data_IF_467636351760
#
_entry.id   IF_467636351760
#
_cell.length_a   1.000
_cell.length_b   1.000
_cell.length_c   1.000
_cell.angle_alpha   90.00
_cell.angle_beta   90.00
_cell.angle_gamma   90.00
#
_symmetry.space_group_name_H-M   'P 1'
#
loop_
_entity.id
_entity.type
_entity.pdbx_description
1 polymer ?
#
# COMPACT_ATOMS: atom_id res chain seq x y z
N UNK A 1 -47.41 51.90 29.82
CA UNK A 1 -46.71 52.06 30.62
C UNK A 1 -44.91 51.83 30.59
N UNK A 2 -44.03 52.19 30.69
CA UNK A 2 -42.91 51.92 30.72
C UNK A 2 -42.52 51.15 31.69
N UNK A 3 -41.60 50.37 32.01
CA UNK A 3 -40.50 49.94 33.04
C UNK A 3 -39.34 49.39 32.43
N UNK A 4 -37.82 50.18 32.11
CA UNK A 4 -36.72 49.24 32.13
C UNK A 4 -36.33 48.21 33.25
N UNK A 5 -35.71 47.39 33.26
CA UNK A 5 -34.89 46.11 33.97
C UNK A 5 -33.42 45.92 33.25
N UNK A 6 -32.49 46.74 33.93
CA UNK A 6 -30.74 46.60 33.47
C UNK A 6 -30.08 45.91 33.84
N UNK A 7 -29.05 45.12 33.15
CA UNK A 7 -28.37 44.23 33.29
C UNK A 7 -27.87 43.36 34.24
N UNK A 8 -27.30 42.07 33.72
CA UNK A 8 -26.33 41.04 34.58
C UNK A 8 -25.50 40.28 33.63
N UNK A 9 -24.22 41.03 33.39
CA UNK A 9 -23.22 40.40 32.82
C UNK A 9 -21.72 39.19 33.37
N UNK A 10 -22.89 37.83 33.09
CA UNK A 10 -21.93 36.74 33.00
C UNK A 10 -21.16 36.25 32.16
N UNK A 11 -19.07 36.39 32.55
CA UNK A 11 -18.56 35.79 31.50
C UNK A 11 -18.31 34.37 31.74
N UNK A 12 -18.88 33.74 31.04
CA UNK A 12 -18.79 32.53 31.13
C UNK A 12 -17.34 31.71 31.05
N UNK A 13 -16.56 31.08 31.80
CA UNK A 13 -15.64 30.58 32.14
C UNK A 13 -15.68 29.39 30.36
N UNK A 14 -14.39 29.20 29.75
CA UNK A 14 -15.18 28.00 28.20
C UNK A 14 -14.60 27.08 29.36
N UNK A 15 -15.91 26.12 28.76
CA UNK A 15 -15.71 24.43 29.19
C UNK A 15 -14.93 23.95 28.94
N UNK A 16 -14.04 23.26 28.93
CA UNK A 16 -13.24 21.95 28.76
C UNK A 16 -13.66 21.11 27.65
N UNK A 17 -13.74 21.78 25.90
CA UNK A 17 -14.65 21.04 24.59
C UNK A 17 -14.41 19.42 25.27
N UNK A 18 -14.86 18.33 25.49
CA UNK A 18 -15.01 17.28 25.28
C UNK A 18 -14.65 16.69 24.19
N UNK A 19 -14.01 15.69 24.19
CA UNK A 19 -13.63 15.19 22.53
C UNK A 19 -14.56 14.35 21.55
N UNK A 20 -15.40 14.98 20.57
CA UNK A 20 -16.28 13.64 20.37
C UNK A 20 -16.17 12.50 20.05
N UNK A 21 -16.78 11.52 20.00
CA UNK A 21 -16.93 10.12 20.19
C UNK A 21 -15.70 9.36 18.82
N UNK A 22 -15.73 10.01 18.02
CA UNK A 22 -14.90 9.88 16.55
C UNK A 22 -13.11 9.88 17.15
N UNK A 23 -13.12 10.92 17.49
CA UNK A 23 -11.66 11.56 17.95
C UNK A 23 -11.29 10.61 19.18
N UNK A 24 -11.88 9.78 20.20
CA UNK A 24 -11.86 8.73 21.02
C UNK A 24 -11.36 7.70 20.63
N UNK A 25 -11.80 7.07 19.44
CA UNK A 25 -11.57 6.30 18.75
C UNK A 25 -10.48 5.96 17.67
N UNK A 26 -10.27 7.45 17.40
CA UNK A 26 -8.94 7.70 16.70
C UNK A 26 -7.54 7.42 17.20
N UNK A 27 -7.88 8.03 18.77
CA UNK A 27 -6.73 7.31 20.13
C UNK A 27 -6.41 6.10 20.43
N UNK A 28 -7.42 5.49 20.35
CA UNK A 28 -7.79 4.48 20.45
C UNK A 28 -6.96 3.51 19.55
N UNK A 29 -7.14 3.44 18.11
CA UNK A 29 -6.64 2.66 16.86
C UNK A 29 -5.30 3.29 17.07
N UNK A 30 -4.60 4.64 16.94
CA UNK A 30 -3.14 4.16 17.21
C UNK A 30 -2.44 3.65 18.67
N UNK A 31 -3.07 3.89 19.73
CA UNK A 31 -2.85 3.28 20.84
C UNK A 31 -2.92 1.58 20.97
N UNK A 32 -3.40 0.82 19.73
CA UNK A 32 -3.58 -0.44 19.49
C UNK A 32 -2.23 -1.20 18.61
N UNK A 33 -1.47 -0.20 17.76
CA UNK A 33 -0.76 -0.62 16.61
C UNK A 33 0.67 -0.56 17.05
N UNK A 34 1.09 0.29 18.06
CA UNK A 34 2.15 0.20 18.96
C UNK A 34 2.02 -0.61 20.07
N UNK A 35 2.47 -1.90 19.53
CA UNK A 35 2.43 -2.84 21.69
C UNK A 35 3.22 -2.60 22.58
N UNK A 36 2.59 -2.61 23.21
CA UNK A 36 2.98 -2.22 25.01
C UNK A 36 2.26 -3.54 25.59
N UNK A 37 2.18 -4.57 25.83
CA UNK A 37 1.50 -5.52 26.66
C UNK A 37 1.04 -4.76 28.12
N UNK A 38 -0.22 -4.98 27.76
CA UNK A 38 -0.38 -4.80 29.77
C UNK A 38 0.41 -5.67 30.71
N UNK A 39 0.57 -5.28 31.78
CA UNK A 39 0.96 -6.58 33.05
C UNK A 39 -0.51 -6.92 33.93
N UNK A 40 -0.25 -8.10 33.54
CA UNK A 40 -1.08 -8.52 35.08
C UNK A 40 -0.47 -8.23 36.46
N UNK A 41 -2.16 -8.39 37.61
CA UNK A 41 -1.46 -8.06 38.84
C UNK A 41 -1.85 -9.45 39.83
N UNK A 42 -0.83 -10.09 40.16
CA UNK A 42 -1.02 -10.62 41.39
C UNK A 42 0.10 -11.76 41.93
N UNK A 43 0.91 -11.08 42.56
CA UNK A 43 1.96 -12.28 43.85
C UNK A 43 3.05 -11.46 44.78
N UNK A 44 3.53 -11.65 45.51
CA UNK A 44 4.50 -11.15 45.99
C UNK A 44 5.34 -12.40 46.40
N UNK A 45 6.77 -11.96 46.15
CA UNK A 45 8.12 -13.12 46.04
C UNK A 45 9.21 -12.10 46.25
N UNK A 46 10.00 -12.78 47.05
CA UNK A 46 11.13 -11.44 47.46
C UNK A 46 12.21 -11.90 46.97
N UNK A 47 12.97 -10.47 46.94
CA UNK A 47 13.89 -10.12 45.51
C UNK A 47 15.43 -10.65 46.52
N UNK A 48 15.79 -11.29 45.37
CA UNK A 48 17.40 -11.39 45.88
C UNK A 48 18.14 -10.05 45.22
N UNK A 49 19.20 -10.18 46.24
CA UNK A 49 19.98 -9.25 45.84
C UNK A 49 20.98 -9.77 44.57
N UNK A 50 21.62 -8.50 43.46
CA UNK A 50 22.30 -8.65 42.69
C UNK A 50 23.59 -7.75 43.02
N UNK A 51 24.48 -8.21 43.35
CA UNK A 51 25.62 -7.48 43.55
C UNK A 51 26.13 -7.53 42.20
N UNK A 52 26.98 -6.09 42.11
CA UNK A 52 27.18 -5.83 40.84
C UNK A 52 29.18 -6.78 40.65
N UNK A 53 29.49 -6.89 39.53
CA UNK A 53 31.73 -7.31 39.28
C UNK A 53 31.81 -6.47 39.01
N UNK A 54 33.53 -6.39 39.89
CA UNK A 54 34.40 -5.05 40.22
C UNK A 54 34.94 -4.38 38.71
N UNK A 55 35.35 -3.10 38.21
CA UNK A 55 35.70 -2.58 37.82
C UNK A 55 37.41 -3.14 37.89
N UNK A 56 38.48 -3.65 36.91
CA UNK A 56 39.63 -3.34 37.06
C UNK A 56 39.94 -2.28 36.92
N UNK A 57 40.81 -1.57 37.66
CA UNK A 57 41.66 -0.36 38.23
C UNK A 57 43.13 -0.72 37.77
N UNK A 58 44.03 0.66 37.17
CA UNK A 58 44.87 0.87 37.59
C UNK A 58 46.13 0.22 36.18
N UNK A 59 46.66 1.08 35.43
CA UNK A 59 47.80 2.30 35.32
C UNK A 59 49.40 1.08 35.41
N UNK A 60 50.06 1.92 35.33
CA UNK A 60 50.39 3.67 35.39
C UNK A 60 51.28 4.83 34.17
N UNK A 61 51.43 5.64 34.49
CA UNK A 61 51.77 6.34 33.28
C UNK A 61 53.41 6.64 34.27
N UNK A 62 54.43 7.17 32.88
CA UNK A 62 55.16 7.56 32.74
C UNK A 62 56.33 7.64 31.30
N UNK A 63 57.34 8.75 30.62
CA UNK A 63 57.45 10.63 31.74
C UNK A 63 57.59 11.13 30.39
N UNK A 64 57.73 12.31 30.69
CA UNK A 64 58.12 13.17 29.71
C UNK A 64 59.24 13.27 29.14
N UNK A 65 59.29 14.76 28.23
CA UNK A 65 60.65 15.16 27.14
C UNK A 65 61.69 15.55 28.48
N UNK A 66 63.23 15.43 27.19
CA UNK A 66 63.46 16.49 27.15
C UNK A 66 64.65 16.52 26.30
N UNK A 67 65.83 17.65 25.56
CA UNK A 67 66.32 17.88 24.18
C UNK A 67 66.48 17.06 23.31
N UNK A 68 67.46 17.82 22.30
CA UNK A 68 68.04 19.01 22.10
C UNK A 68 68.97 18.77 21.22
N UNK A 69 69.02 19.77 20.16
CA UNK A 69 70.65 19.96 19.11
C UNK A 69 70.82 19.46 18.05
N UNK A 70 70.27 20.38 16.64
CA UNK A 70 71.66 21.14 16.18
C UNK A 70 72.47 20.25 15.30
N UNK A 71 71.88 20.57 13.51
CA UNK A 71 73.03 20.25 12.43
C UNK A 71 73.94 19.46 11.57
N UNK A 72 73.96 18.92 10.14
CA UNK A 72 74.14 19.87 9.29
C UNK A 72 75.20 18.05 8.84
N UNK A 73 75.37 18.49 7.21
CA UNK A 73 75.97 17.64 6.24
C UNK A 73 75.30 16.31 5.85
N UNK A 74 75.23 15.84 4.94
CA UNK A 74 75.61 15.32 3.05
C UNK A 74 75.79 13.44 3.18
N UNK A 75 75.98 13.49 2.19
CA UNK A 75 75.97 13.70 0.33
C UNK A 75 75.34 11.93 -0.06
N UNK A 76 75.17 12.54 -1.25
CA UNK A 76 75.03 12.08 -2.81
C UNK A 76 73.52 11.04 -2.99
N UNK A 77 72.89 11.20 -4.03
CA UNK A 77 73.80 11.73 -5.01
C UNK A 77 73.38 10.70 -6.61
N UNK A 78 72.27 10.47 -7.52
CA UNK A 78 72.49 9.86 -9.13
C UNK A 78 71.93 10.85 -9.42
N UNK A 79 72.24 11.39 -10.60
CA UNK A 79 71.68 12.29 -11.88
C UNK A 79 71.37 12.11 -13.11
N UNK A 80 69.94 12.30 -13.64
CA UNK A 80 69.61 12.74 -15.41
C UNK A 80 70.28 12.03 -16.41
N UNK A 81 69.49 11.90 -17.45
CA UNK A 81 69.44 12.08 -18.18
C UNK A 81 68.36 13.04 -19.03
N UNK A 82 68.84 13.71 -19.89
CA UNK A 82 67.77 14.85 -20.63
C UNK A 82 66.98 14.39 -21.46
N UNK A 83 65.64 15.19 -21.90
CA UNK A 83 65.63 14.72 -23.66
C UNK A 83 64.96 16.43 -24.45
N UNK A 84 65.58 17.06 -25.95
CA UNK A 84 65.10 17.65 -25.92
C UNK A 84 65.85 17.75 -27.58
N UNK A 85 65.42 18.62 -28.74
CA UNK A 85 63.64 19.31 -29.16
C UNK A 85 63.47 18.91 -30.66
N UNK A 86 62.61 19.45 -30.78
CA UNK A 86 62.18 19.90 -31.79
C UNK A 86 61.43 19.36 -33.52
N UNK A 87 60.24 19.83 -34.13
CA UNK A 87 60.58 19.96 -36.04
C UNK A 87 59.18 21.33 -35.96
N UNK A 88 59.30 21.67 -37.56
CA UNK A 88 58.63 22.81 -37.76
C UNK A 88 57.77 21.96 -38.93
N UNK A 89 56.66 22.76 -39.38
CA UNK A 89 55.72 22.88 -40.23
C UNK A 89 55.19 24.29 -40.70
N UNK A 90 55.06 24.72 -42.02
CA UNK A 90 54.07 25.73 -42.14
C UNK A 90 52.62 25.50 -43.68
N UNK A 91 52.28 26.74 -43.52
CA UNK A 91 50.64 26.68 -43.93
C UNK A 91 50.34 27.03 -45.30
N UNK A 92 49.33 26.82 -45.97
CA UNK A 92 48.95 27.96 -46.98
C UNK A 92 47.68 28.74 -46.47
N UNK A 93 47.60 30.44 -46.28
CA UNK A 93 47.21 31.11 -47.82
C UNK A 93 46.12 30.86 -48.49
N UNK A 94 44.87 31.96 -48.24
CA UNK A 94 43.86 31.50 -48.82
C UNK A 94 42.89 33.33 -48.46
N UNK A 95 43.15 34.07 -48.96
CA UNK A 95 41.98 35.14 -49.11
C UNK A 95 41.45 35.68 -50.64
N UNK A 96 40.30 35.92 -51.02
CA UNK A 96 40.50 37.59 -51.01
C UNK A 96 39.01 38.18 -50.67
N UNK A 97 38.54 39.25 -50.12
CA UNK A 97 38.22 40.22 -50.30
C UNK A 97 36.55 40.48 -50.09
N UNK A 98 35.80 41.67 -49.40
CA UNK A 98 35.49 42.18 -49.96
C UNK A 98 34.95 44.18 -49.52
N UNK A 99 34.80 44.90 -50.28
CA UNK A 99 35.14 46.11 -49.86
C UNK A 99 34.18 47.05 -48.84
N UNK A 100 35.24 47.72 -48.03
CA UNK A 100 34.65 48.82 -47.28
C UNK A 100 33.61 50.54 -48.08
N UNK A 101 32.74 50.79 -47.85
CA UNK A 101 32.07 52.24 -48.64
C UNK A 101 32.66 53.15 -47.37
N UNK A 102 33.26 54.47 -48.27
CA UNK A 102 33.71 55.39 -47.53
C UNK A 102 32.64 55.96 -48.03
N UNK A 103 32.54 57.37 -47.25
CA UNK A 103 32.71 58.88 -47.68
C UNK A 103 31.77 60.00 -47.10
N UNK A 104 31.84 60.92 -46.29
CA UNK A 104 32.93 61.96 -46.04
C UNK A 104 32.30 63.12 -44.96
N UNK A 105 32.64 63.49 -44.13
CA UNK A 105 32.06 64.89 -43.83
C UNK A 105 32.80 65.65 -42.53
N UNK A 106 33.49 66.62 -42.79
CA UNK A 106 33.81 68.09 -41.97
C UNK A 106 32.86 69.05 -41.72
N UNK A 107 32.71 69.99 -40.74
CA UNK A 107 33.91 70.19 -40.17
C UNK A 107 33.94 70.79 -38.62
N UNK A 108 34.94 70.71 -37.68
CA UNK A 108 35.33 71.59 -36.32
C UNK A 108 34.09 72.36 -35.83
N UNK A 109 33.90 72.20 -35.03
CA UNK A 109 33.62 73.29 -34.27
C UNK A 109 33.98 73.64 -32.63
N UNK A 110 35.03 74.67 -32.10
CA UNK A 110 35.47 74.58 -31.39
C UNK A 110 34.98 74.88 -29.74
N UNK A 111 35.40 73.64 -29.36
CA UNK A 111 35.47 73.66 -27.18
C UNK A 111 36.69 73.37 -26.71
N UNK A 112 37.30 74.80 -26.47
CA UNK A 112 38.26 75.09 -25.49
C UNK A 112 38.29 74.16 -23.98
N UNK A 113 38.48 72.79 -23.86
CA UNK A 113 38.13 72.06 -22.88
C UNK A 113 39.60 71.80 -22.16
N UNK A 114 39.35 73.09 -21.59
CA UNK A 114 40.39 72.97 -20.56
C UNK A 114 40.74 71.34 -19.54
N UNK A 115 42.47 71.95 -20.01
CA UNK A 115 42.76 70.13 -18.98
C UNK A 115 42.65 70.03 -17.71
N UNK A 116 41.96 69.26 -16.83
CA UNK A 116 41.93 69.41 -15.11
C UNK A 116 43.48 69.02 -15.15
N UNK A 117 44.46 69.73 -14.29
CA UNK A 117 45.82 69.40 -13.67
C UNK A 117 45.96 68.26 -13.28
N UNK A 118 47.02 67.65 -13.32
CA UNK A 118 47.14 65.96 -12.69
C UNK A 118 48.15 66.34 -11.32
N UNK A 119 46.74 66.70 -10.66
CA UNK A 119 46.94 66.17 -9.48
C UNK A 119 47.05 64.93 -9.37
N UNK A 120 48.53 64.03 -8.76
CA UNK A 120 48.21 63.42 -8.06
C UNK A 120 48.18 63.29 -6.97
N UNK A 121 47.07 62.89 -6.66
CA UNK A 121 46.46 62.46 -5.08
C UNK A 121 46.88 60.59 -4.98
N UNK A 122 48.09 61.15 -4.84
CA UNK A 122 48.97 59.86 -3.97
C UNK A 122 48.31 59.52 -2.59
N UNK A 123 47.00 58.93 -2.36
CA UNK A 123 47.00 58.98 -1.03
C UNK A 123 46.92 57.60 -0.91
N UNK A 124 48.46 57.34 -0.15
CA UNK A 124 49.18 56.11 -0.02
C UNK A 124 48.09 55.44 1.34
N UNK A 125 47.26 54.61 0.65
CA UNK A 125 46.84 53.41 1.53
C UNK A 125 47.87 53.16 2.48
N UNK A 126 47.82 53.02 4.09
CA UNK A 126 48.25 52.73 5.26
C UNK A 126 48.34 51.60 4.96
N UNK A 127 49.65 50.94 5.76
CA UNK A 127 50.17 49.52 5.44
C UNK A 127 48.96 48.83 6.06
N UNK A 128 48.09 49.44 7.05
CA UNK A 128 46.88 48.29 7.57
C UNK A 128 45.81 48.83 6.50
N UNK A 129 45.12 49.33 5.55
CA UNK A 129 44.55 49.75 4.58
C UNK A 129 44.83 48.75 3.89
N UNK A 130 45.79 48.22 3.64
CA UNK A 130 46.17 47.74 2.48
C UNK A 130 46.23 45.84 2.54
N UNK A 131 46.79 46.08 4.45
CA UNK A 131 46.25 44.81 4.81
C UNK A 131 44.82 44.34 5.41
N UNK A 132 44.60 45.47 5.52
CA UNK A 132 42.73 44.77 5.36
C UNK A 132 42.41 44.67 3.94
N UNK A 133 42.42 45.23 2.60
CA UNK A 133 41.77 44.88 1.59
C UNK A 133 42.60 43.20 0.92
N UNK A 134 43.84 43.48 1.44
CA UNK A 134 44.40 41.92 0.89
C UNK A 134 44.32 41.05 1.78
N UNK A 135 43.57 40.88 3.46
CA UNK A 135 42.89 39.82 4.03
C UNK A 135 41.26 40.05 3.29
N UNK A 136 40.58 40.96 3.01
CA UNK A 136 39.67 40.58 2.38
C UNK A 136 39.41 40.48 1.26
N UNK A 137 40.42 40.14 0.01
CA UNK A 137 40.39 39.65 -0.80
C UNK A 137 40.96 38.14 -1.12
N UNK A 138 42.04 38.16 0.13
CA UNK A 138 42.23 36.06 0.30
C UNK A 138 41.30 35.43 1.18
N UNK A 139 40.21 36.41 1.88
CA UNK A 139 38.94 35.49 2.48
C UNK A 139 38.20 35.51 1.49
N UNK A 140 37.95 36.08 0.58
CA UNK A 140 37.15 36.28 -1.01
C UNK A 140 37.41 35.18 -1.68
N UNK A 141 39.24 35.39 -1.96
CA UNK A 141 39.48 33.97 -2.86
C UNK A 141 39.29 32.39 -2.41
N UNK A 142 39.90 32.87 -0.84
CA UNK A 142 39.85 31.25 0.13
C UNK A 142 37.94 30.62 0.14
N UNK A 143 37.24 31.86 -0.07
CA UNK A 143 35.39 31.35 -0.29
C UNK A 143 35.15 31.10 -1.53
N UNK A 144 35.97 32.08 -2.62
CA UNK A 144 35.66 31.40 -3.77
C UNK A 144 36.16 29.71 -4.29
N UNK A 145 37.61 29.79 -3.36
CA UNK A 145 38.15 28.16 -3.58
C UNK A 145 36.87 26.74 -2.85
N UNK A 146 36.30 27.56 -1.81
CA UNK A 146 35.13 26.55 -0.76
C UNK A 146 34.52 26.13 -1.45
N UNK A 147 33.31 27.24 -2.24
CA UNK A 147 32.50 27.28 -2.97
C UNK A 147 32.94 26.34 -4.54
N UNK A 148 33.93 26.31 -4.95
CA UNK A 148 34.42 25.24 -6.04
C UNK A 148 34.65 24.07 -5.46
N UNK A 149 35.01 23.73 -4.29
CA UNK A 149 35.33 22.31 -3.83
C UNK A 149 34.09 21.88 -3.51
N UNK A 150 33.11 22.36 -2.83
CA UNK A 150 31.48 22.31 -2.35
C UNK A 150 30.82 21.87 -4.12
N UNK A 151 30.60 22.84 -4.85
CA UNK A 151 30.30 22.75 -6.22
C UNK A 151 30.68 21.16 -6.79
N UNK A 152 32.24 21.01 -6.81
CA UNK A 152 32.74 19.74 -6.91
C UNK A 152 32.66 18.76 -6.05
N UNK A 153 32.49 18.31 -5.28
CA UNK A 153 31.97 17.97 -4.12
C UNK A 153 30.47 17.13 -4.38
N UNK A 154 29.43 18.42 -4.60
CA UNK A 154 27.70 18.14 -5.17
C UNK A 154 27.65 17.55 -6.54
N UNK A 155 28.68 17.96 -7.28
CA UNK A 155 28.79 17.10 -8.91
C UNK A 155 28.90 15.92 -8.91
N UNK A 156 30.53 15.65 -7.82
CA UNK A 156 30.29 14.08 -7.77
C UNK A 156 29.10 13.26 -6.99
N UNK A 157 28.86 14.37 -5.74
CA UNK A 157 27.49 13.33 -5.00
C UNK A 157 26.30 13.29 -6.18
N UNK A 158 25.44 14.60 -6.84
CA UNK A 158 24.97 14.29 -7.76
C UNK A 158 25.15 13.22 -9.25
N UNK A 159 26.22 13.01 -9.54
CA UNK A 159 26.83 12.13 -10.62
C UNK A 159 26.69 10.56 -9.89
N UNK A 160 26.93 10.23 -8.93
CA UNK A 160 27.15 9.10 -8.17
C UNK A 160 25.43 8.43 -7.94
N UNK A 161 24.60 9.44 -7.54
CA UNK A 161 22.96 9.47 -7.32
C UNK A 161 22.57 9.17 -8.76
N UNK A 162 22.89 9.92 -10.15
CA UNK A 162 22.68 9.47 -11.31
C UNK A 162 23.12 8.05 -11.53
N UNK A 163 24.33 7.81 -11.39
CA UNK A 163 24.64 6.49 -11.34
C UNK A 163 24.12 5.31 -10.88
N UNK A 164 23.71 5.53 -9.31
CA UNK A 164 22.90 4.39 -8.89
C UNK A 164 22.16 4.27 -9.62
N UNK A 165 21.20 5.17 -9.83
CA UNK A 165 19.84 5.28 -10.64
C UNK A 165 19.87 4.56 -11.83
N UNK A 166 20.62 4.84 -12.36
CA UNK A 166 21.12 4.00 -14.02
C UNK A 166 21.35 2.41 -13.77
N UNK A 167 22.09 2.48 -12.57
CA UNK A 167 22.59 1.07 -12.19
C UNK A 167 21.28 0.21 -11.88
N UNK A 168 20.82 0.65 -10.75
CA UNK A 168 19.23 0.05 -10.54
C UNK A 168 18.05 -0.17 -11.93
N UNK A 169 18.37 0.41 -12.57
CA UNK A 169 17.24 0.57 -13.61
C UNK A 169 17.76 -0.68 -15.00
N UNK A 170 18.84 -0.85 -14.44
CA UNK A 170 19.11 -1.78 -15.65
C UNK A 170 19.56 -3.36 -15.17
N UNK A 171 20.00 -3.27 -13.45
CA UNK A 171 20.69 -4.59 -12.82
C UNK A 171 19.26 -5.31 -12.47
N UNK A 172 18.29 -4.50 -12.22
CA UNK A 172 17.12 -5.07 -11.34
C UNK A 172 15.69 -5.28 -12.49
N UNK A 173 15.93 -5.84 -13.50
CA UNK A 173 14.78 -6.43 -14.53
C UNK A 173 14.30 -7.81 -14.03
N UNK A 174 12.78 -7.70 -14.15
CA UNK A 174 12.48 -9.24 -14.03
C UNK A 174 12.58 -9.88 -14.81
N UNK A 175 13.51 -11.18 -14.62
CA UNK A 175 13.72 -11.93 -15.48
C UNK A 175 12.87 -13.53 -15.14
N UNK A 176 12.55 -13.49 -14.16
CA UNK A 176 11.94 -14.72 -13.47
C UNK A 176 10.32 -14.28 -12.20
N UNK A 177 9.49 -15.03 -13.05
CA UNK A 177 8.29 -15.18 -11.91
C UNK A 177 8.09 -16.94 -11.25
N UNK A 178 8.81 -16.67 -10.49
CA UNK A 178 8.34 -17.96 -9.08
C UNK A 178 7.14 -18.08 -8.66
N UNK A 179 5.96 -18.94 -9.07
CA UNK A 179 4.88 -19.27 -8.95
C UNK A 179 5.02 -20.15 -7.28
N UNK A 180 3.94 -20.03 -6.47
CA UNK A 180 4.47 -21.05 -5.18
C UNK A 180 3.25 -21.99 -5.27
N UNK A 181 3.25 -23.11 -5.79
CA UNK A 181 2.06 -24.41 -5.87
C UNK A 181 1.19 -24.14 -4.01
N UNK A 182 -0.12 -24.17 -4.96
CA UNK A 182 -1.28 -24.27 -3.53
C UNK A 182 -2.12 -25.07 -4.02
N UNK A 183 -2.48 -25.92 -2.71
CA UNK A 183 -3.15 -26.94 -3.10
C UNK A 183 -4.82 -26.72 -3.77
N UNK A 184 -5.09 -27.37 -4.71
CA UNK A 184 -6.36 -26.26 -4.67
C UNK A 184 -6.50 -25.29 -6.09
N UNK A 185 -5.68 -25.43 -6.34
CA UNK A 185 -5.36 -24.55 -7.65
C UNK A 185 -6.11 -24.79 -9.24
N UNK A 186 -7.13 -24.55 -9.92
CA UNK A 186 -7.02 -25.34 -11.22
C UNK A 186 -6.25 -24.72 -12.10
N UNK A 187 -5.36 -24.11 -12.02
CA UNK A 187 -4.45 -23.07 -12.91
C UNK A 187 -2.90 -23.73 -13.22
N UNK A 188 -2.22 -23.67 -14.20
CA UNK A 188 -0.75 -24.48 -14.51
C UNK A 188 -0.24 -22.88 -14.33
N UNK A 189 1.34 -23.24 -13.89
CA UNK A 189 2.13 -22.23 -13.47
C UNK A 189 2.26 -21.31 -14.56
N UNK A 190 2.30 -21.57 -15.91
CA UNK A 190 2.43 -21.11 -17.34
C UNK A 190 0.80 -19.80 -17.40
N UNK A 191 -0.41 -20.41 -17.20
CA UNK A 191 -1.42 -19.74 -17.00
C UNK A 191 -1.42 -18.38 -16.23
N UNK A 192 -0.94 -19.05 -14.72
CA UNK A 192 -0.28 -17.97 -13.36
C UNK A 192 0.59 -16.58 -14.29
N UNK A 193 1.74 -17.19 -15.10
CA UNK A 193 2.33 -16.22 -15.22
C UNK A 193 2.29 -15.51 -16.58
N UNK A 194 1.63 -16.22 -17.29
CA UNK A 194 0.80 -14.99 -18.46
C UNK A 194 -0.09 -14.30 -18.07
N UNK A 195 -1.00 -14.71 -16.64
CA UNK A 195 -2.15 -13.77 -16.35
C UNK A 195 -1.44 -12.41 -15.26
N UNK A 196 0.37 -12.32 -15.10
CA UNK A 196 0.59 -11.27 -14.18
C UNK A 196 0.91 -10.25 -15.71
N UNK A 197 0.86 -10.40 -16.56
CA UNK A 197 1.24 -9.08 -17.88
C UNK A 197 2.01 -8.89 -17.75
N UNK A 198 3.01 -9.55 -16.86
CA UNK A 198 4.32 -9.01 -17.29
C UNK A 198 5.45 -8.91 -18.18
N UNK A 199 6.03 -8.15 -18.86
CA UNK A 199 7.26 -8.42 -19.94
C UNK A 199 8.79 -8.43 -19.36
N UNK A 200 9.30 -10.05 -19.46
CA UNK A 200 10.24 -10.03 -18.91
C UNK A 200 11.41 -9.22 -19.70
N UNK A 201 12.36 -8.48 -18.93
CA UNK A 201 13.43 -8.07 -19.24
C UNK A 201 12.74 -6.52 -19.43
N UNK A 202 11.57 -6.47 -19.94
CA UNK A 202 11.39 -4.75 -20.04
C UNK A 202 10.85 -4.17 -18.96
N UNK A 203 10.46 -4.70 -17.92
CA UNK A 203 10.13 -3.63 -16.59
C UNK A 203 10.61 -4.25 -15.47
N UNK A 204 11.04 -3.34 -14.75
CA UNK A 204 11.66 -2.90 -13.48
C UNK A 204 11.09 -3.49 -12.65
N UNK A 205 11.92 -4.27 -11.37
CA UNK A 205 11.34 -4.86 -10.94
C UNK A 205 11.18 -3.94 -9.18
N UNK A 206 11.40 -2.66 -9.57
CA UNK A 206 11.05 -1.61 -8.43
C UNK A 206 9.85 -0.33 -8.62
N UNK A 207 9.95 -0.98 -10.07
CA UNK A 207 8.80 0.38 -10.94
C UNK A 207 7.54 -0.43 -11.04
N UNK A 208 7.13 -2.03 -11.03
CA UNK A 208 6.52 -2.85 -10.80
C UNK A 208 5.79 -2.45 -10.20
N UNK A 209 4.42 -1.67 -9.51
CA UNK A 209 3.43 -2.33 -8.75
C UNK A 209 3.06 -3.34 -8.43
N UNK A 210 2.78 -4.10 -7.55
CA UNK A 210 2.52 -4.91 -7.13
C UNK A 210 1.38 -5.56 -7.04
N UNK A 211 0.71 -4.55 -6.15
CA UNK A 211 -0.89 -4.50 -6.30
C UNK A 211 -1.93 -4.75 -7.63
N UNK A 212 -1.06 -4.28 -8.56
CA UNK A 212 -1.60 -3.88 -9.93
C UNK A 212 -1.56 -5.34 -10.80
N UNK A 213 -0.80 -5.73 -10.22
CA UNK A 213 -0.30 -7.30 -10.82
C UNK A 213 -1.51 -8.21 -9.93
N UNK A 214 -1.57 -8.30 -8.56
CA UNK A 214 -1.94 -9.06 -7.97
C UNK A 214 -3.96 -8.86 -8.32
N UNK A 215 -4.17 -7.71 -8.32
CA UNK A 215 -5.81 -7.38 -9.12
C UNK A 215 -6.26 -8.10 -10.15
N UNK A 216 -4.72 -7.97 -11.40
CA UNK A 216 -5.15 -8.21 -12.33
C UNK A 216 -4.90 -10.22 -12.13
N UNK A 217 -4.45 -10.78 -11.64
CA UNK A 217 -4.12 -11.90 -11.27
C UNK A 217 -5.79 -12.72 -10.83
N UNK A 218 -6.04 -11.63 -9.62
CA UNK A 218 -7.61 -12.02 -9.43
C UNK A 218 -8.32 -11.80 -10.24
N UNK A 219 -8.48 -10.54 -11.71
CA UNK A 219 -9.72 -10.67 -12.51
C UNK A 219 -9.39 -11.39 -13.35
N UNK A 220 -8.30 -11.96 -13.81
CA UNK A 220 -8.18 -12.54 -15.21
C UNK A 220 -8.27 -14.16 -14.68
N UNK A 221 -7.97 -14.74 -13.66
CA UNK A 221 -7.98 -16.09 -13.11
C UNK A 221 -8.99 -16.18 -12.09
N UNK A 222 -10.24 -16.71 -12.48
CA UNK A 222 -11.42 -15.86 -11.41
C UNK A 222 -11.37 -17.16 -9.99
N UNK A 223 -11.08 -18.33 -10.01
CA UNK A 223 -10.93 -19.40 -9.22
C UNK A 223 -9.59 -19.16 -7.79
N UNK A 224 -8.61 -17.67 -8.59
CA UNK A 224 -7.62 -17.40 -7.39
C UNK A 224 -9.13 -16.41 -6.90
N UNK A 225 -8.76 -17.08 -5.12
CA UNK A 225 -9.59 -16.03 -4.46
C UNK A 225 -8.68 -14.58 -4.20
N UNK A 226 -7.35 -14.80 -3.51
CA UNK A 226 -6.86 -13.92 -3.65
C UNK A 226 -5.39 -13.69 -3.94
N UNK A 227 -4.86 -12.58 -4.54
CA UNK A 227 -3.17 -13.35 -4.63
C UNK A 227 -2.12 -12.08 -4.43
N UNK A 228 -1.07 -13.11 -3.93
CA UNK A 228 0.19 -11.97 -2.89
C UNK A 228 1.32 -12.39 -3.90
N UNK A 229 2.06 -10.70 -4.25
CA UNK A 229 3.53 -10.64 -5.02
C UNK A 229 3.94 -10.31 -4.50
N UNK A 230 5.30 -10.89 -3.95
CA UNK A 230 6.48 -10.60 -3.15
C UNK A 230 7.51 -10.31 -4.35
N UNK A 231 8.46 -9.01 -4.11
CA UNK A 231 9.84 -9.01 -4.84
C UNK A 231 10.74 -10.02 -4.00
N UNK A 232 11.09 -10.92 -5.38
CA UNK A 232 12.22 -11.92 -4.76
C UNK A 232 13.75 -11.39 -5.32
N UNK A 233 14.53 -10.78 -4.51
CA UNK A 233 16.07 -10.54 -4.78
C UNK A 233 16.68 -11.51 -5.53
N UNK A 234 17.69 -10.91 -6.92
CA UNK A 234 17.71 -10.10 -7.03
C UNK A 234 16.87 -9.72 -8.08
N UNK A 235 16.40 -10.22 -8.64
CA UNK A 235 15.68 -10.18 -10.31
C UNK A 235 14.10 -10.74 -10.57
N UNK A 236 13.50 -11.66 -9.26
CA UNK A 236 12.54 -12.14 -9.71
C UNK A 236 11.38 -11.31 -8.69
N UNK A 237 9.92 -11.94 -9.12
CA UNK A 237 8.65 -11.78 -8.59
C UNK A 237 8.62 -13.75 -7.96
N UNK A 238 7.49 -13.51 -6.85
CA UNK A 238 7.73 -14.71 -5.92
C UNK A 238 5.88 -14.69 -5.81
N UNK A 239 4.88 -15.34 -6.33
CA UNK A 239 3.84 -15.07 -6.86
C UNK A 239 2.72 -16.16 -6.09
N UNK A 240 2.21 -16.36 -4.91
CA UNK A 240 1.48 -17.17 -3.79
C UNK A 240 -0.02 -16.80 -4.56
N UNK A 241 -0.89 -17.81 -4.48
CA UNK A 241 -1.94 -17.41 -4.98
C UNK A 241 -3.12 -18.46 -3.96
N UNK A 242 -4.03 -18.33 -3.38
CA UNK A 242 -4.68 -18.64 -2.74
C UNK A 242 -5.90 -19.05 -3.38
N UNK A 243 -6.52 -20.36 -3.70
CA UNK A 243 -7.29 -21.30 -4.26
C UNK A 243 -9.07 -20.53 -3.72
N UNK A 244 -9.98 -20.41 -4.45
CA UNK A 244 -11.17 -20.08 -4.24
C UNK A 244 -12.35 -20.80 -4.49
N UNK A 245 -13.45 -21.38 -4.32
CA UNK A 245 -14.17 -22.08 -4.70
C UNK A 245 -15.64 -21.84 -4.53
N UNK A 246 -16.87 -21.89 -5.34
CA UNK A 246 -18.06 -21.44 -5.35
C UNK A 246 -18.91 -21.83 -4.17
N UNK A 247 -19.30 -21.15 -3.50
CA UNK A 247 -19.99 -21.11 -1.90
C UNK A 247 -21.28 -20.56 -2.23
N UNK A 248 -21.99 -20.03 -3.48
CA UNK A 248 -23.00 -20.08 -3.31
C UNK A 248 -23.52 -20.29 -5.08
N UNK A 249 -24.62 -20.06 -5.87
CA UNK A 249 -25.46 -19.57 -7.23
C UNK A 249 -26.52 -18.53 -7.04
N UNK A 250 -25.59 -17.92 -7.46
CA UNK A 250 -26.83 -16.33 -7.55
C UNK A 250 -27.90 -16.46 -8.56
N UNK A 251 -29.11 -16.41 -8.19
CA UNK A 251 -29.96 -16.36 -9.60
C UNK A 251 -29.95 -14.82 -9.82
N UNK A 252 -29.65 -15.16 -11.37
CA UNK A 252 -29.95 -13.97 -12.11
C UNK A 252 -31.19 -13.77 -12.84
N UNK A 253 -32.19 -15.26 -13.33
CA UNK A 253 -33.70 -14.49 -13.90
C UNK A 253 -33.02 -15.70 -15.42
N UNK A 254 -31.76 -15.43 -15.91
CA UNK A 254 -31.07 -15.95 -17.24
C UNK A 254 -30.06 -16.81 -17.10
N UNK A 255 -30.10 -17.35 -15.48
CA UNK A 255 -29.40 -18.29 -15.24
C UNK A 255 -28.63 -18.24 -13.74
N UNK A 256 -27.33 -18.50 -13.02
CA UNK A 256 -26.96 -18.44 -11.99
C UNK A 256 -25.42 -18.36 -11.86
N UNK A 257 -24.98 -17.37 -11.22
CA UNK A 257 -23.55 -16.74 -10.92
C UNK A 257 -23.39 -17.72 -9.75
N UNK A 258 -22.40 -18.42 -10.33
CA UNK A 258 -21.55 -18.93 -9.32
C UNK A 258 -19.93 -18.06 -8.71
N UNK A 259 -20.64 -17.93 -7.12
CA UNK A 259 -20.23 -17.36 -6.82
C UNK A 259 -19.05 -17.55 -5.38
N UNK A 260 -17.92 -17.02 -5.03
CA UNK A 260 -17.40 -17.42 -3.63
C UNK A 260 -17.95 -16.98 -2.36
N UNK A 261 -17.27 -17.46 -1.48
CA UNK A 261 -17.51 -16.32 0.00
C UNK A 261 -17.09 -15.29 0.06
N UNK A 262 -16.73 -14.85 -0.89
CA UNK A 262 -16.72 -13.14 -1.03
C UNK A 262 -17.29 -12.12 -1.47
N UNK A 263 -18.42 -12.77 -2.43
CA UNK A 263 -19.13 -12.39 -3.44
C UNK A 263 -18.31 -12.31 -4.70
N UNK A 264 -17.59 -12.92 -4.86
CA UNK A 264 -16.49 -12.98 -6.11
C UNK A 264 -17.37 -13.92 -7.25
N UNK A 265 -17.47 -13.27 -8.63
CA UNK A 265 -17.92 -14.20 -9.30
C UNK A 265 -17.18 -15.56 -9.89
N UNK A 266 -17.01 -16.55 -10.10
CA UNK A 266 -16.26 -17.34 -10.76
C UNK A 266 -16.44 -17.89 -12.16
N UNK A 267 -17.96 -18.15 -12.00
CA UNK A 267 -18.36 -18.64 -13.42
C UNK A 267 -19.85 -18.00 -13.68
N UNK A 268 -20.36 -18.45 -15.22
CA UNK A 268 -22.26 -18.23 -15.12
C UNK A 268 -22.23 -19.42 -15.72
N UNK A 269 -23.43 -20.00 -15.19
CA UNK A 269 -24.50 -21.45 -15.91
C UNK A 269 -25.24 -20.63 -16.16
N UNK A 270 -26.22 -21.38 -17.07
CA UNK A 270 -27.60 -21.48 -17.04
C UNK A 270 -28.05 -22.09 -16.72
N UNK A 271 -27.79 -23.51 -16.14
CA UNK A 271 -28.66 -24.51 -15.31
C UNK A 271 -28.14 -24.34 -14.05
N UNK A 272 -29.70 -25.10 -12.65
CA UNK A 272 -29.24 -24.55 -11.74
C UNK A 272 -27.84 -26.11 -11.24
N UNK A 273 -27.00 -25.65 -10.73
CA UNK A 273 -26.27 -26.57 -10.10
C UNK A 273 -26.33 -27.39 -9.07
N UNK A 274 -26.47 -28.48 -8.68
CA UNK A 274 -27.22 -29.93 -8.32
C UNK A 274 -26.44 -29.40 -6.80
N UNK A 275 -25.36 -28.90 -6.34
CA UNK A 275 -24.33 -29.46 -5.28
C UNK A 275 -23.92 -27.78 -4.25
N UNK A 276 -24.94 -26.55 -5.48
CA UNK A 276 -24.44 -25.86 -4.42
C UNK A 276 -25.63 -24.81 -4.21
N UNK A 277 -25.78 -24.50 -3.17
CA UNK A 277 -27.25 -23.38 -2.42
C UNK A 277 -27.73 -22.29 -3.50
N UNK A 278 -28.88 -22.40 -4.24
CA UNK A 278 -29.27 -21.01 -4.58
C UNK A 278 -29.49 -19.82 -3.84
N UNK A 279 -29.04 -19.12 -4.46
CA UNK A 279 -29.14 -17.46 -3.86
C UNK A 279 -30.00 -16.73 -4.61
N UNK A 280 -31.28 -15.87 -3.92
CA UNK A 280 -32.22 -15.27 -4.26
C UNK A 280 -31.96 -13.90 -3.65
N UNK A 281 -32.04 -12.99 -4.28
CA UNK A 281 -31.55 -11.68 -3.41
C UNK A 281 -32.33 -10.35 -4.55
N UNK A 282 -32.28 -8.97 -4.12
CA UNK A 282 -32.34 -8.10 -4.91
C UNK A 282 -32.24 -7.48 -5.74
N UNK A 283 -31.30 -7.28 -6.38
CA UNK A 283 -30.00 -6.83 -6.92
C UNK A 283 -29.96 -7.08 -8.30
N UNK A 284 -29.83 -6.54 -9.13
CA UNK A 284 -29.69 -6.85 -10.67
C UNK A 284 -28.11 -6.97 -11.12
N UNK A 285 -27.87 -8.39 -11.85
CA UNK A 285 -25.81 -8.54 -11.51
C UNK A 285 -25.79 -8.16 -12.90
N UNK A 286 -24.35 -7.46 -13.36
CA UNK A 286 -23.92 -8.16 -14.26
C UNK A 286 -22.81 -8.90 -14.27
N UNK A 287 -22.85 -9.84 -15.94
CA UNK A 287 -22.09 -11.27 -15.79
C UNK A 287 -20.64 -10.59 -16.15
N UNK A 288 -19.39 -10.52 -15.32
CA UNK A 288 -18.21 -10.78 -15.33
C UNK A 288 -17.44 -11.58 -14.51
N UNK A 289 -16.75 -12.61 -14.79
CA UNK A 289 -16.23 -13.39 -14.19
C UNK A 289 -15.07 -12.52 -13.75
N UNK A 290 -14.40 -12.93 -12.62
CA UNK A 290 -13.32 -12.41 -11.67
C UNK A 290 -13.36 -11.01 -11.33
N UNK A 291 -14.64 -10.67 -11.78
CA UNK A 291 -15.27 -9.03 -10.96
C UNK A 291 -16.33 -9.69 -9.55
N UNK A 292 -16.15 -8.75 -8.70
CA UNK A 292 -17.38 -8.66 -7.17
C UNK A 292 -19.23 -8.39 -8.01
N UNK A 293 -19.38 -9.57 -7.96
CA UNK A 293 -20.61 -8.69 -7.85
C UNK A 293 -21.50 -7.80 -6.85
N UNK A 294 -22.28 -7.07 -7.14
CA UNK A 294 -23.21 -6.17 -6.10
C UNK A 294 -24.41 -6.75 -6.15
N UNK A 295 -25.20 -6.63 -5.04
CA UNK A 295 -25.92 -7.02 -4.36
C UNK A 295 -27.38 -5.70 -4.55
N UNK A 296 -26.83 -4.22 -4.39
CA UNK A 296 -27.19 -3.31 -4.30
C UNK A 296 -26.44 -2.26 -4.53
N UNK A 297 -27.71 -1.29 -5.92
CA UNK A 297 -27.68 0.03 -5.85
C UNK A 297 -26.61 0.96 -5.19
N UNK A 298 -25.73 0.73 -4.55
CA UNK A 298 -25.06 1.44 -3.36
C UNK A 298 -24.32 2.17 -4.07
N UNK A 299 -24.39 4.01 -3.44
CA UNK A 299 -23.25 4.84 -3.96
C UNK A 299 -22.09 4.64 -3.95
N UNK A 300 -20.95 5.04 -4.53
CA UNK A 300 -19.60 4.83 -4.70
C UNK A 300 -19.05 5.06 -2.90
N UNK A 301 -18.51 4.12 -2.44
CA UNK A 301 -18.03 4.38 -0.84
C UNK A 301 -18.95 3.91 0.00
N UNK A 302 -20.27 3.82 0.00
CA UNK A 302 -21.23 3.02 1.12
C UNK A 302 -21.27 1.79 0.85
N UNK A 303 -21.69 0.50 1.79
CA UNK A 303 -21.55 -0.75 2.09
C UNK A 303 -22.91 -1.11 1.82
N UNK A 304 -22.27 -2.34 0.67
CA UNK A 304 -23.56 -3.37 0.45
C UNK A 304 -24.24 -3.81 1.55
N UNK A 305 -24.98 -3.90 2.39
CA UNK A 305 -25.98 -4.53 2.96
C UNK A 305 -26.26 -5.98 2.72
N UNK A 306 -26.32 -6.04 1.48
CA UNK A 306 -27.00 -7.20 0.71
C UNK A 306 -25.55 -8.30 0.81
N UNK A 307 -24.32 -7.78 0.39
CA UNK A 307 -23.51 -8.35 0.48
C UNK A 307 -22.97 -9.08 1.83
N UNK A 308 -22.86 -7.82 3.06
CA UNK A 308 -22.51 -8.36 4.40
C UNK A 308 -23.65 -9.41 4.76
N UNK A 309 -24.82 -9.30 4.41
CA UNK A 309 -25.38 -10.47 4.63
C UNK A 309 -25.38 -11.79 4.07
N UNK A 310 -24.79 -11.99 2.84
CA UNK A 310 -24.49 -13.21 2.12
C UNK A 310 -23.37 -13.21 2.96
N UNK A 311 -22.32 -12.58 2.95
CA UNK A 311 -21.00 -12.72 3.89
C UNK A 311 -21.20 -13.27 5.05
N UNK A 312 -22.30 -13.20 5.96
CA UNK A 312 -22.61 -13.69 6.84
C UNK A 312 -23.42 -14.91 7.13
N UNK A 313 -23.90 -14.88 5.94
CA UNK A 313 -24.86 -16.28 5.82
C UNK A 313 -23.76 -17.44 5.38
N UNK A 314 -23.55 -17.10 4.15
CA UNK A 314 -21.82 -18.25 4.28
C UNK A 314 -21.25 -18.64 5.02
N UNK A 315 -20.92 -17.61 6.01
CA UNK A 315 -19.60 -18.05 7.00
C UNK A 315 -20.61 -18.82 8.21
N UNK A 316 -21.65 -18.53 8.47
CA UNK A 316 -22.32 -19.28 9.39
C UNK A 316 -22.80 -20.35 8.86
N UNK A 317 -23.05 -20.75 7.71
CA UNK A 317 -23.17 -21.74 6.88
C UNK A 317 -22.03 -23.05 7.48
N UNK A 318 -21.00 -22.40 6.92
CA UNK A 318 -19.45 -23.03 6.91
C UNK A 318 -19.36 -23.76 8.35
N UNK A 319 -19.18 -22.52 9.50
CA UNK A 319 -19.11 -22.21 10.72
C UNK A 319 -19.90 -23.68 11.75
N UNK A 320 -21.12 -23.23 11.26
CA UNK A 320 -22.00 -24.86 11.85
C UNK A 320 -21.99 -25.92 11.44
N UNK A 321 -21.38 -25.94 10.08
CA UNK A 321 -21.27 -27.65 9.10
C UNK A 321 -22.79 -28.02 9.14
N UNK A 322 -24.21 -26.93 8.94
CA UNK A 322 -24.94 -27.14 7.93
C UNK A 322 -25.08 -27.70 6.83
N UNK A 323 -25.21 -29.36 6.70
CA UNK A 323 -25.06 -29.58 5.41
C UNK A 323 -26.33 -29.21 4.25
N UNK A 324 -26.75 -29.35 3.27
CA UNK A 324 -27.55 -30.00 2.91
C UNK A 324 -28.84 -28.59 2.48
N UNK A 325 -27.76 -27.62 2.56
CA UNK A 325 -28.95 -26.08 2.78
C UNK A 325 -29.08 -26.20 0.45
N UNK A 326 -30.34 -25.87 0.34
CA UNK A 326 -30.40 -25.76 -1.09
C UNK A 326 -30.78 -24.59 -1.61
N UNK A 327 -31.14 -23.55 -0.73
CA UNK A 327 -31.56 -22.42 -1.25
C UNK A 327 -31.32 -21.31 -0.43
N UNK A 328 -31.24 -19.91 -0.43
CA UNK A 328 -30.81 -19.29 0.68
C UNK A 328 -32.30 -17.69 -0.12
N UNK A 329 -32.89 -16.96 0.69
CA UNK A 329 -33.90 -16.30 0.22
C UNK A 329 -33.39 -14.78 0.89
N UNK A 330 -32.73 -14.20 0.43
CA UNK A 330 -32.59 -12.63 0.87
C UNK A 330 -33.21 -11.29 0.62
N UNK A 331 -34.28 -11.30 -0.30
CA UNK A 331 -35.04 -10.32 -0.87
C UNK A 331 -35.33 -9.61 0.56
N UNK A 332 -35.94 -9.93 0.95
CA UNK A 332 -36.50 -9.15 1.95
C UNK A 332 -35.07 -9.24 3.36
N UNK A 333 -34.54 -8.21 3.72
CA UNK A 333 -33.49 -8.75 5.06
C UNK A 333 -34.32 -8.82 6.30
N UNK A 334 -35.68 -8.67 6.61
CA UNK A 334 -35.84 -8.80 7.85
C UNK A 334 -36.84 -10.25 7.84
N UNK A 335 -36.73 -11.27 6.67
CA UNK A 335 -37.25 -11.91 6.56
C UNK A 335 -36.49 -13.38 6.06
N UNK A 336 -34.89 -13.15 6.17
CA UNK A 336 -34.47 -14.12 5.55
C UNK A 336 -34.72 -15.66 5.91
N UNK A 337 -34.52 -16.42 4.68
CA UNK A 337 -34.80 -18.04 4.62
C UNK A 337 -34.14 -18.35 4.22
N UNK A 338 -33.61 -19.95 4.79
CA UNK A 338 -32.91 -20.98 3.84
C UNK A 338 -34.09 -21.95 4.13
N UNK A 339 -33.74 -23.08 2.45
CA UNK A 339 -34.23 -24.53 2.75
C UNK A 339 -33.75 -25.08 2.87
N UNK A 340 -33.87 -26.15 3.37
CA UNK A 340 -32.75 -27.48 3.92
C UNK A 340 -33.47 -28.57 3.25
N UNK A 341 -32.65 -29.53 2.74
CA UNK A 341 -32.73 -30.79 1.69
C UNK A 341 -34.22 -30.56 0.65
N UNK A 342 -34.70 -29.31 0.25
CA UNK A 342 -35.97 -28.99 -0.41
C UNK A 342 -36.96 -28.97 0.11
N UNK A 343 -36.79 -29.57 1.34
CA UNK A 343 -38.24 -29.72 1.86
C UNK A 343 -38.43 -28.90 3.44
N UNK A 344 -37.76 -28.49 4.15
CA UNK A 344 -37.96 -27.84 5.25
C UNK A 344 -37.23 -26.29 5.03
N UNK A 345 -38.39 -25.01 5.46
CA UNK A 345 -38.05 -23.55 5.59
C UNK A 345 -37.21 -23.34 6.73
N UNK A 346 -36.64 -23.16 7.21
CA UNK A 346 -35.74 -22.26 8.12
C UNK A 346 -35.43 -20.74 8.31
N UNK A 347 -36.64 -20.35 8.99
CA UNK A 347 -37.18 -18.64 8.80
C UNK A 347 -36.23 -18.02 9.58
N UNK A 348 -34.83 -17.57 9.34
CA UNK A 348 -33.65 -16.94 10.51
C UNK A 348 -34.42 -15.63 10.55
N UNK A 349 -35.84 -14.94 10.14
CA UNK A 349 -36.03 -13.36 10.28
C UNK A 349 -35.23 -12.45 9.84
N UNK A 350 -34.86 -11.28 10.86
CA UNK A 350 -33.41 -10.72 10.15
C UNK A 350 -32.12 -11.04 10.73
N UNK A 351 -31.47 -10.55 9.66
CA UNK A 351 -29.56 -11.15 9.74
C UNK A 351 -28.60 -10.99 10.86
N UNK A 352 -29.56 -10.96 11.67
CA UNK A 352 -28.55 -10.46 13.39
C UNK A 352 -28.40 -11.97 13.72
N UNK A 353 -27.29 -12.40 14.24
CA UNK A 353 -26.53 -13.67 14.98
C UNK A 353 -27.13 -14.86 14.22
N UNK A 354 -26.72 -15.56 13.06
CA UNK A 354 -27.07 -16.01 12.09
C UNK A 354 -26.55 -17.32 12.62
N UNK A 355 -25.21 -17.36 12.56
CA UNK A 355 -24.48 -18.66 13.39
C UNK A 355 -25.26 -19.09 14.67
N UNK A 356 -25.87 -18.20 15.35
CA UNK A 356 -26.29 -18.53 16.73
C UNK A 356 -27.71 -19.67 16.24
N UNK A 357 -28.31 -18.78 15.53
CA UNK A 357 -29.75 -19.16 15.06
C UNK A 357 -29.53 -20.55 14.62
N UNK A 358 -28.41 -20.92 13.43
CA UNK A 358 -27.99 -21.92 12.66
C UNK A 358 -27.81 -22.96 13.59
N UNK A 359 -26.64 -22.86 14.78
CA UNK A 359 -26.53 -23.51 15.83
C UNK A 359 -27.81 -24.09 16.24
N UNK A 360 -29.08 -23.14 16.70
CA UNK A 360 -30.17 -23.94 16.69
C UNK A 360 -30.62 -24.81 15.73
N UNK A 361 -30.40 -24.49 14.85
CA UNK A 361 -31.40 -25.14 13.68
C UNK A 361 -30.80 -26.59 13.59
N UNK A 362 -29.19 -26.70 13.66
CA UNK A 362 -28.98 -27.70 13.63
C UNK A 362 -28.81 -29.12 14.37
N UNK A 363 -29.60 -28.43 15.57
CA UNK A 363 -29.53 -29.11 16.78
C UNK A 363 -31.53 -29.71 17.25
N UNK A 364 -31.98 -28.87 16.49
CA UNK A 364 -33.62 -28.99 16.13
C UNK A 364 -33.21 -30.07 15.22
N UNK A 365 -32.74 -29.89 13.63
CA UNK A 365 -32.66 -30.98 12.69
C UNK A 365 -32.59 -32.18 13.01
N UNK A 366 -31.24 -32.22 13.81
CA UNK A 366 -31.35 -33.36 14.40
C UNK A 366 -31.64 -34.79 15.50
N UNK A 367 -33.27 -34.02 15.96
CA UNK A 367 -34.35 -34.48 16.41
C UNK A 367 -35.30 -34.62 15.42
N UNK A 368 -35.65 -33.76 14.74
CA UNK A 368 -37.16 -33.70 13.73
C UNK A 368 -36.86 -34.39 12.64
N UNK A 369 -35.16 -34.55 12.38
CA UNK A 369 -34.63 -35.17 10.73
C UNK A 369 -35.13 -36.43 11.12
N UNK A 370 -35.76 -37.60 10.73
CA UNK A 370 -35.40 -38.80 11.27
C UNK A 370 -34.79 -39.33 9.87
N UNK A 371 -34.53 -38.62 8.78
CA UNK A 371 -33.55 -39.21 7.61
C UNK A 371 -34.57 -39.79 6.58
N UNK A 372 -35.96 -39.86 6.78
CA UNK A 372 -37.08 -40.12 5.88
C UNK A 372 -36.75 -39.61 4.40
N UNK A 373 -36.73 -38.41 4.78
CA UNK A 373 -36.40 -37.52 3.61
C UNK A 373 -38.12 -36.95 3.47
N UNK A 374 -39.26 -37.21 3.52
CA UNK A 374 -40.29 -37.27 3.56
C UNK A 374 -41.58 -35.85 3.91
N UNK A 375 -41.18 -36.23 5.64
CA UNK A 375 -41.19 -34.68 6.14
C UNK A 375 -41.43 -33.48 5.62
N UNK A 376 -42.29 -32.55 5.61
CA UNK A 376 -42.19 -30.87 4.93
C UNK A 376 -42.83 -29.86 6.09
N UNK A 377 -42.39 -28.87 5.79
CA UNK A 377 -42.79 -27.82 7.28
C UNK A 377 -41.50 -26.60 7.31
N UNK A 378 -41.42 -26.13 8.48
CA UNK A 378 -41.04 -25.22 8.39
C UNK A 378 -39.94 -25.14 10.11
N UNK A 379 -39.44 -24.50 9.86
CA UNK A 379 -38.70 -24.14 11.75
C UNK A 379 -38.68 -22.72 11.89
N UNK A 380 -39.02 -22.24 12.21
CA UNK A 380 -38.99 -20.56 12.90
C UNK A 380 -37.60 -20.53 13.82
N UNK A 381 -37.07 -19.48 13.68
CA UNK A 381 -35.57 -19.21 14.30
C UNK A 381 -35.45 -17.99 14.68
N UNK A 382 -36.60 -17.06 13.97
CA UNK A 382 -36.60 -15.13 14.29
C UNK A 382 -35.63 -14.97 15.80
N UNK A 383 -36.20 -15.97 16.44
CA UNK A 383 -35.75 -15.64 18.01
C UNK A 383 -34.57 -16.28 18.27
N UNK A 384 -33.23 -16.07 18.59
CA UNK A 384 -32.21 -16.23 18.78
C UNK A 384 -32.37 -17.20 20.14
N UNK A 385 -31.77 -18.62 19.90
CA UNK A 385 -31.31 -19.51 20.91
C UNK A 385 -33.20 -20.75 21.11
N UNK A 386 -34.22 -20.06 20.03
CA UNK A 386 -35.16 -20.70 19.84
C UNK A 386 -35.75 -21.25 18.93
N UNK A 387 -36.19 -22.24 18.48
CA UNK A 387 -37.24 -23.03 17.45
C UNK A 387 -38.09 -23.35 17.99
N UNK A 388 -39.44 -22.93 16.42
CA UNK A 388 -40.38 -23.34 16.49
C UNK A 388 -40.80 -24.24 15.45
N UNK A 389 -41.06 -25.58 15.58
CA UNK A 389 -41.35 -26.88 14.24
C UNK A 389 -42.66 -26.11 14.05
N UNK A 390 -42.85 -26.34 12.81
CA UNK A 390 -44.48 -26.61 12.49
C UNK A 390 -44.29 -27.37 10.66
N UNK A 391 -45.01 -28.55 11.35
CA UNK A 391 -45.05 -29.66 10.30
C UNK A 391 -46.26 -29.15 9.21
N UNK A 392 -45.98 -29.59 7.92
CA UNK A 392 -47.10 -29.29 6.96
C UNK A 392 -47.32 -31.01 6.52
N UNK A 393 -48.53 -31.63 6.97
CA UNK A 393 -48.89 -33.10 6.45
C UNK A 393 -49.37 -32.19 4.95
N UNK A 394 -48.56 -33.62 3.71
CA UNK A 394 -49.30 -33.74 2.93
C UNK A 394 -50.26 -34.13 3.07
N UNK A 395 -52.00 -33.96 2.51
CA UNK A 395 -52.80 -34.29 2.05
C UNK A 395 -52.56 -34.98 1.38
N UNK A 396 -52.91 -36.62 1.68
CA UNK A 396 -52.57 -37.35 0.00
C UNK A 396 -53.96 -37.53 -0.70
N UNK A 397 -53.52 -36.57 -1.52
CA UNK A 397 -54.73 -36.43 -2.79
C UNK A 397 -54.89 -37.95 -3.18
N UNK A 398 -56.18 -38.56 -2.56
CA UNK A 398 -56.57 -39.66 -2.88
C UNK A 398 -58.10 -39.29 -3.42
N UNK A 399 -58.12 -39.52 -4.86
CA UNK A 399 -59.62 -39.33 -5.44
C UNK A 399 -59.32 -38.56 -6.57
N UNK A 400 -59.26 -39.94 -7.57
CA UNK A 400 -60.39 -40.28 -8.92
C UNK A 400 -59.40 -41.00 -10.01
N UNK A 401 -60.45 -42.54 -9.27
CA UNK A 401 -60.66 -43.22 -9.97
C UNK A 401 -60.95 -43.07 -10.93
N UNK A 402 -61.03 -41.97 -11.96
CA UNK A 402 -61.98 -41.95 -13.06
C UNK A 402 -62.48 -43.10 -14.28
N UNK A 403 -63.35 -44.43 -13.79
CA UNK A 403 -63.68 -45.16 -14.52
C UNK A 403 -64.54 -43.83 -15.62
N UNK A 404 -64.27 -44.32 -16.98
CA UNK A 404 -65.53 -43.86 -18.07
C UNK A 404 -65.37 -44.87 -18.91
N UNK A 405 -66.59 -45.15 -19.12
CA UNK A 405 -67.00 -46.01 -20.18
C UNK A 405 -66.73 -45.72 -21.65
#
# INVERSE_FOLDING_TARGET
MQSDGKKGSGKGRPTKKSMPLSQRMARAIVFAIEGKGKPETGQAAARPKYDPPPLPKGRPQRRTAEGGGVSAASRGGVEMPKGSPGRRGQPPKGAPSRQQKRTDGKPIMSTRRQEPPQRQANRRLTAEEKRFHAARRARAIRAKRRKKRIIRFSAVLAALLIFLILSLTVLFKIENIIVVPAAGIVYDESQIKNACGIEYGAVNLFRCKLSDVEERLEKTLPYIGAAEVRRSFPSSLKVTAEPTVAAAAVDCGNGYLLTDKNGKMLQFTQSQPKAIAVLKSSGEFTIKTGEYIKFSDTSEGQTDDELLLYKEIIGAIKNTKIADITLIDIRDKQSVKLMYQNRLTLYLGTGTMIETKLKTAVKTLSVEDDGSKTKTGSIDLSTIGVAFVNDTERESESASEGQNS
#
